data_IF_571239964049
#
_entry.id   IF_571239964049
#
_cell.length_a   1.000
_cell.length_b   1.000
_cell.length_c   1.000
_cell.angle_alpha   90.00
_cell.angle_beta   90.00
_cell.angle_gamma   90.00
#
_symmetry.space_group_name_H-M   'P 1'
#
loop_
_entity.id
_entity.type
_entity.pdbx_description
1 polymer ?
#
# COMPACT_ATOMS: atom_id res chain seq x y z
N UNK A 1 -33.33 -16.41 -22.10
CA UNK A 1 -32.57 -16.94 -21.59
C UNK A 1 -31.15 -16.83 -22.27
N UNK A 2 -30.82 -16.42 -23.78
CA UNK A 2 -29.17 -16.07 -24.15
C UNK A 2 -28.89 -14.75 -23.26
N UNK A 3 -29.95 -13.90 -23.30
CA UNK A 3 -28.97 -12.56 -23.18
C UNK A 3 -28.56 -12.37 -22.04
N UNK A 4 -28.78 -13.26 -20.88
CA UNK A 4 -28.25 -13.31 -19.68
C UNK A 4 -26.45 -13.64 -19.43
N UNK A 5 -25.92 -14.51 -19.79
CA UNK A 5 -24.79 -14.83 -20.13
C UNK A 5 -23.91 -13.79 -20.76
N UNK A 6 -24.22 -12.84 -21.58
CA UNK A 6 -23.36 -11.71 -22.27
C UNK A 6 -23.21 -10.69 -21.37
N UNK A 7 -24.64 -10.36 -20.65
CA UNK A 7 -24.82 -9.57 -20.01
C UNK A 7 -24.03 -9.36 -18.20
N UNK A 8 -23.63 -11.00 -18.20
CA UNK A 8 -22.78 -11.37 -16.82
C UNK A 8 -21.66 -10.92 -16.69
N UNK A 9 -21.14 -11.36 -18.43
CA UNK A 9 -20.02 -11.04 -18.58
C UNK A 9 -19.51 -9.76 -18.70
N UNK A 10 -20.43 -9.11 -19.25
CA UNK A 10 -20.06 -7.96 -19.63
C UNK A 10 -19.83 -7.10 -17.79
N UNK A 11 -20.25 -7.17 -17.21
CA UNK A 11 -20.67 -6.75 -15.73
C UNK A 11 -19.44 -7.60 -15.11
N UNK A 12 -18.86 -8.23 -15.16
CA UNK A 12 -17.82 -9.07 -14.49
C UNK A 12 -16.38 -8.51 -15.28
N UNK A 13 -16.32 -7.69 -16.62
CA UNK A 13 -15.61 -7.39 -16.92
C UNK A 13 -15.33 -6.06 -17.12
N UNK A 14 -16.41 -5.12 -16.82
CA UNK A 14 -16.80 -3.96 -16.25
C UNK A 14 -16.57 -3.37 -15.07
N UNK A 15 -16.33 -4.36 -13.83
CA UNK A 15 -15.44 -3.94 -12.52
C UNK A 15 -14.60 -3.90 -12.41
N UNK A 16 -14.25 -2.30 -12.74
CA UNK A 16 -12.54 -1.68 -12.46
C UNK A 16 -12.45 -2.26 -10.72
N UNK A 17 -11.56 -3.17 -10.10
CA UNK A 17 -11.34 -3.71 -9.17
C UNK A 17 -11.02 -2.34 -8.11
N UNK A 18 -11.16 -1.25 -7.99
CA UNK A 18 -11.07 -0.41 -7.02
C UNK A 18 -10.59 -0.70 -5.33
N UNK A 19 -9.38 -2.09 -5.65
CA UNK A 19 -9.30 -2.54 -4.35
C UNK A 19 -8.40 -1.20 -3.91
N UNK A 20 -8.85 -0.50 -3.20
CA UNK A 20 -8.05 0.40 -2.57
C UNK A 20 -6.96 -0.37 -1.70
N UNK A 21 -5.57 -0.01 -1.57
CA UNK A 21 -4.44 -0.56 -1.29
C UNK A 21 -4.57 -0.51 0.42
N UNK A 22 -4.34 -1.13 1.61
CA UNK A 22 -4.44 -1.11 2.87
C UNK A 22 -3.03 -1.31 3.34
N UNK A 23 -2.30 -0.37 3.98
CA UNK A 23 -0.75 -0.16 4.32
C UNK A 23 -0.68 0.09 6.16
N UNK A 24 0.44 -0.13 6.61
CA UNK A 24 0.72 0.40 7.86
C UNK A 24 1.62 1.79 7.62
N UNK A 25 0.79 2.22 8.48
CA UNK A 25 2.30 4.13 8.49
C UNK A 25 2.78 3.95 9.38
N UNK A 26 3.72 4.45 9.15
CA UNK A 26 4.91 4.94 10.30
C UNK A 26 5.60 6.14 10.32
N UNK A 27 5.47 7.27 10.78
CA UNK A 27 6.13 8.49 10.77
C UNK A 27 6.41 9.13 11.63
N UNK A 28 7.35 9.04 12.35
CA UNK A 28 8.25 9.98 13.60
C UNK A 28 7.35 9.69 14.79
N UNK A 29 7.19 8.40 15.23
CA UNK A 29 6.50 7.95 16.19
C UNK A 29 7.47 7.73 17.25
N UNK A 30 6.75 8.04 18.61
CA UNK A 30 7.79 8.04 19.70
C UNK A 30 7.33 6.33 20.23
N UNK A 31 6.73 5.89 19.65
CA UNK A 31 6.36 4.10 20.11
C UNK A 31 5.81 3.13 18.74
N UNK A 32 6.80 1.74 18.58
CA UNK A 32 6.49 1.27 17.13
C UNK A 32 4.89 0.95 17.73
N UNK A 33 4.32 1.02 18.57
CA UNK A 33 2.79 0.48 18.43
C UNK A 33 1.89 1.13 17.53
N UNK A 34 2.17 2.89 17.60
CA UNK A 34 1.91 3.76 16.92
C UNK A 34 1.86 3.42 15.24
N UNK A 35 2.88 2.35 14.47
CA UNK A 35 3.22 2.15 13.11
C UNK A 35 2.24 1.06 12.66
N UNK A 36 1.31 0.74 14.14
CA UNK A 36 0.49 -0.67 13.37
C UNK A 36 -1.07 0.17 12.82
N UNK A 37 -0.94 1.68 12.45
CA UNK A 37 -2.67 1.88 12.17
C UNK A 37 -2.54 1.39 10.69
N UNK A 38 -3.48 1.14 10.15
CA UNK A 38 -3.95 0.96 9.05
C UNK A 38 -4.24 2.20 8.31
N UNK A 39 -3.94 2.38 7.06
CA UNK A 39 -3.92 3.61 6.28
C UNK A 39 -4.34 3.35 4.94
N UNK A 40 -5.49 3.66 4.64
CA UNK A 40 -5.79 3.59 2.82
C UNK A 40 -4.81 4.42 2.24
N UNK A 41 -4.16 4.06 1.19
CA UNK A 41 -3.12 4.23 0.01
C UNK A 41 -4.23 4.47 -1.17
N UNK A 42 -3.67 5.35 -1.75
CA UNK A 42 -3.90 6.29 -3.12
C UNK A 42 -4.56 4.79 -3.97
N UNK A 43 -5.43 5.45 -4.79
CA UNK A 43 -5.69 4.34 -5.82
C UNK A 43 -4.80 3.56 -7.43
N UNK A 44 -3.41 4.67 -6.90
CA UNK A 44 -2.81 4.43 -7.76
C UNK A 44 -1.21 3.84 -7.08
N UNK A 45 -1.46 3.37 -5.95
CA UNK A 45 -0.60 2.75 -5.53
C UNK A 45 -0.99 1.27 -5.67
N UNK A 46 0.40 0.39 -5.46
CA UNK A 46 -0.16 -0.99 -5.68
C UNK A 46 0.74 -1.88 -5.37
N UNK A 47 1.53 -1.11 -3.93
CA UNK A 47 2.11 -2.22 -3.09
C UNK A 47 2.51 -0.90 -1.76
N UNK A 48 2.69 -1.63 -0.83
CA UNK A 48 3.40 -0.61 0.77
C UNK A 48 4.68 -0.60 0.51
N UNK A 49 5.35 0.53 0.68
CA UNK A 49 6.99 0.65 0.69
C UNK A 49 6.92 0.80 2.22
N UNK A 50 8.24 0.22 2.66
CA UNK A 50 8.67 0.51 4.67
C UNK A 50 9.90 1.65 4.17
N UNK A 51 10.50 2.65 3.95
CA UNK A 51 11.50 3.13 4.32
C UNK A 51 12.15 3.34 5.78
N UNK A 52 13.18 2.81 6.23
CA UNK A 52 13.45 2.84 7.32
C UNK A 52 15.17 3.14 7.65
N UNK A 53 15.20 4.77 8.80
CA UNK A 53 16.60 5.30 8.43
C UNK A 53 16.59 5.01 10.30
N UNK A 54 17.91 4.43 10.37
CA UNK A 54 18.54 4.25 11.61
C UNK A 54 19.26 5.36 11.89
N UNK A 55 18.91 6.06 12.78
CA UNK A 55 19.68 7.37 13.36
C UNK A 55 20.76 7.01 14.42
N UNK A 56 22.10 6.46 13.76
CA UNK A 56 23.02 5.38 14.72
C UNK A 56 23.44 6.61 14.85
N UNK A 57 24.32 6.94 16.18
CA UNK A 57 25.58 7.61 17.15
C UNK A 57 26.78 6.66 15.84
N UNK A 58 27.21 6.99 15.03
CA UNK A 58 28.26 5.95 14.41
C UNK A 58 27.82 6.35 12.32
N UNK A 59 28.89 6.02 12.21
CA UNK A 59 28.60 6.56 10.45
C UNK A 59 28.24 5.43 9.68
N UNK A 60 27.82 4.59 10.11
CA UNK A 60 27.31 3.75 9.19
C UNK A 60 25.84 2.72 9.39
N UNK A 61 24.91 3.25 9.55
CA UNK A 61 23.45 2.92 9.59
C UNK A 61 23.03 2.87 8.18
N UNK A 62 22.87 1.66 7.73
CA UNK A 62 22.47 0.81 6.38
C UNK A 62 21.60 2.19 5.46
N UNK A 63 22.31 2.63 4.53
CA UNK A 63 21.54 3.33 3.70
C UNK A 63 20.86 2.25 2.39
N UNK A 64 19.96 1.98 3.24
CA UNK A 64 19.01 1.51 1.68
C UNK A 64 18.55 2.25 0.89
N UNK A 65 18.63 2.02 -0.48
CA UNK A 65 18.46 3.02 -1.10
C UNK A 65 16.76 4.03 -1.23
N UNK A 66 16.42 5.25 -0.92
CA UNK A 66 15.19 5.49 -0.76
C UNK A 66 15.02 4.98 -2.49
N UNK A 67 13.08 4.85 -2.64
CA UNK A 67 12.81 4.79 -4.17
C UNK A 67 12.68 6.39 -4.68
N UNK A 68 13.55 6.05 -5.77
CA UNK A 68 13.05 7.02 -6.73
C UNK A 68 11.87 7.88 -7.58
#
# INVERSE_FOLDING_TARGET
MKVLLPVLLAALLGVERAHSLVCFSCTNKNSNFYCLKPTICSDSDNYCVTVSASAGIGEQGGQWPAPV
#
